data_IF_750411344820
#
_entry.id   IF_750411344820
#
_cell.length_a   1.000
_cell.length_b   1.000
_cell.length_c   1.000
_cell.angle_alpha   90.00
_cell.angle_beta   90.00
_cell.angle_gamma   90.00
#
_symmetry.space_group_name_H-M   'P 1'
#
loop_
_entity.id
_entity.type
_entity.pdbx_description
1 polymer ?
#
# COMPACT_ATOMS: atom_id res chain seq x y z
N UNK A 1 24.52 11.98 -25.44
CA UNK A 1 23.68 11.66 -26.13
C UNK A 1 23.93 10.33 -27.05
N UNK A 2 25.39 11.13 -27.84
CA UNK A 2 25.68 10.56 -28.84
C UNK A 2 26.99 9.11 -28.52
N UNK A 3 27.41 9.44 -27.24
CA UNK A 3 28.33 7.50 -26.81
C UNK A 3 27.28 6.61 -26.69
N UNK A 4 26.05 6.74 -26.10
CA UNK A 4 25.30 5.92 -26.19
C UNK A 4 24.76 5.06 -27.29
N UNK A 5 24.94 5.72 -28.18
CA UNK A 5 23.96 5.10 -29.49
C UNK A 5 25.17 3.96 -30.32
N UNK A 6 26.25 4.62 -29.85
CA UNK A 6 27.33 3.18 -30.20
C UNK A 6 27.56 1.76 -30.12
N UNK A 7 27.02 1.45 -28.48
CA UNK A 7 26.25 0.85 -27.96
C UNK A 7 25.38 -0.05 -27.73
N UNK A 8 24.12 0.77 -28.63
CA UNK A 8 23.29 -0.04 -28.72
C UNK A 8 23.36 -0.83 -30.03
N UNK A 9 24.33 -0.81 -31.13
CA UNK A 9 24.43 -1.60 -32.15
C UNK A 9 24.46 -2.79 -32.03
N UNK A 10 25.43 -2.77 -31.37
CA UNK A 10 26.49 -4.25 -31.09
C UNK A 10 26.48 -5.19 -30.01
N UNK A 11 25.05 -5.07 -29.30
CA UNK A 11 24.66 -5.93 -27.91
C UNK A 11 23.20 -6.09 -28.07
N UNK A 12 22.40 -6.09 -29.24
CA UNK A 12 21.21 -6.62 -29.36
C UNK A 12 20.03 -6.86 -28.00
N UNK A 13 20.19 -5.92 -27.08
CA UNK A 13 19.28 -5.82 -25.73
C UNK A 13 18.27 -4.81 -25.53
N UNK A 14 17.28 -5.00 -25.51
CA UNK A 14 16.29 -3.94 -25.21
C UNK A 14 15.78 -3.77 -24.10
N UNK A 15 15.46 -2.42 -23.77
CA UNK A 15 15.37 -1.60 -22.10
C UNK A 15 14.14 -1.79 -21.71
N UNK A 16 14.12 -3.02 -21.34
CA UNK A 16 12.83 -2.91 -20.00
C UNK A 16 12.75 -3.52 -18.94
N UNK A 17 13.42 -3.78 -18.01
CA UNK A 17 12.89 -3.92 -16.35
C UNK A 17 13.64 -3.61 -15.21
N UNK A 18 13.26 -2.51 -15.00
CA UNK A 18 13.61 -1.78 -13.17
C UNK A 18 12.46 -1.67 -12.37
N UNK A 19 11.22 -1.85 -12.30
CA UNK A 19 10.26 -1.99 -11.53
C UNK A 19 9.49 -2.99 -10.65
N UNK A 20 10.28 -4.46 -10.52
CA UNK A 20 9.58 -5.55 -10.13
C UNK A 20 9.96 -5.69 -8.47
N UNK A 21 11.84 -5.36 -8.01
CA UNK A 21 12.29 -5.84 -7.50
C UNK A 21 11.97 -5.28 -5.61
N UNK A 22 11.68 -4.16 -6.02
CA UNK A 22 11.40 -3.69 -4.31
C UNK A 22 10.30 -3.56 -3.53
N UNK A 23 9.45 -4.77 -4.15
CA UNK A 23 8.16 -4.69 -3.17
C UNK A 23 7.93 -6.01 -2.46
N UNK A 24 9.12 -7.31 -2.49
CA UNK A 24 8.73 -8.53 -1.84
C UNK A 24 9.86 -8.97 -0.88
N UNK A 25 10.83 -7.87 -0.60
CA UNK A 25 11.73 -8.39 0.49
C UNK A 25 11.54 -7.62 1.65
N UNK A 26 10.89 -6.55 1.74
CA UNK A 26 9.90 -5.84 3.09
C UNK A 26 9.44 -6.90 3.87
N UNK A 27 8.84 -8.08 3.56
CA UNK A 27 7.94 -8.85 4.02
C UNK A 27 8.36 -10.18 4.89
N UNK A 28 9.26 -9.97 4.58
CA UNK A 28 10.17 -11.71 5.59
C UNK A 28 10.80 -11.06 6.58
N UNK A 29 11.30 -9.92 6.78
CA UNK A 29 11.80 -9.43 8.01
C UNK A 29 11.54 -9.34 9.42
N UNK A 30 10.44 -9.17 9.31
CA UNK A 30 9.28 -8.48 10.40
C UNK A 30 8.13 -9.85 11.25
N UNK A 31 8.45 -10.90 10.84
CA UNK A 31 7.59 -12.23 11.47
C UNK A 31 8.37 -12.59 12.51
N UNK A 32 9.35 -13.15 12.93
CA UNK A 32 10.40 -13.02 14.12
C UNK A 32 11.37 -12.81 14.93
N UNK A 33 10.70 -12.23 16.44
CA UNK A 33 11.43 -11.94 17.76
C UNK A 33 10.08 -11.87 18.83
N UNK A 34 10.65 -13.19 19.37
CA UNK A 34 10.17 -13.34 20.56
C UNK A 34 9.90 -15.27 20.69
N UNK A 35 10.84 -16.00 20.93
CA UNK A 35 11.69 -17.32 21.49
C UNK A 35 12.53 -17.77 21.49
N UNK A 36 13.02 -18.68 22.25
CA UNK A 36 14.10 -19.65 22.36
C UNK A 36 13.52 -20.97 21.20
N UNK A 37 14.97 -21.34 20.12
CA UNK A 37 15.15 -22.47 20.11
C UNK A 37 14.49 -23.07 18.83
N UNK A 38 14.19 -22.06 17.75
CA UNK A 38 13.95 -23.01 16.28
C UNK A 38 14.89 -23.78 15.75
N UNK A 39 14.91 -24.65 15.17
CA UNK A 39 15.57 -25.92 14.76
C UNK A 39 16.05 -25.24 13.30
N UNK A 40 17.24 -25.85 12.39
CA UNK A 40 17.84 -25.63 11.08
C UNK A 40 16.66 -25.61 10.19
N UNK A 41 15.33 -26.27 10.61
CA UNK A 41 14.28 -26.73 9.83
C UNK A 41 13.25 -25.64 9.51
N UNK A 42 13.17 -24.59 10.58
CA UNK A 42 12.22 -23.66 9.64
C UNK A 42 12.70 -22.98 8.77
N UNK A 43 14.19 -22.39 8.30
CA UNK A 43 14.92 -21.75 7.49
C UNK A 43 14.25 -21.95 6.10
N UNK A 44 14.16 -24.05 6.14
CA UNK A 44 14.18 -24.21 4.61
C UNK A 44 12.92 -24.13 4.00
N UNK A 45 12.03 -23.87 5.02
CA UNK A 45 10.68 -23.38 4.66
C UNK A 45 10.21 -22.75 3.90
N UNK A 46 10.57 -21.64 4.36
CA UNK A 46 10.68 -20.00 4.70
C UNK A 46 11.42 -19.76 2.87
N UNK A 47 12.52 -20.56 2.89
CA UNK A 47 13.60 -20.32 1.63
C UNK A 47 13.03 -21.13 0.77
N UNK A 48 12.58 -21.97 0.85
CA UNK A 48 11.80 -23.03 -0.32
C UNK A 48 10.77 -22.01 -0.93
N UNK A 49 9.79 -21.57 -0.21
CA UNK A 49 9.00 -21.13 -0.80
C UNK A 49 9.40 -19.67 -1.85
N UNK A 50 10.71 -18.55 -0.67
CA UNK A 50 10.69 -17.30 -1.62
C UNK A 50 11.98 -17.95 -2.48
N UNK A 51 12.28 -18.90 -2.75
CA UNK A 51 12.69 -19.67 -4.38
C UNK A 51 12.20 -19.90 -5.11
N UNK A 52 10.90 -20.29 -5.00
CA UNK A 52 9.67 -20.59 -5.97
C UNK A 52 9.15 -19.23 -6.61
N UNK A 53 8.82 -18.16 -6.06
CA UNK A 53 8.56 -16.40 -6.53
C UNK A 53 9.58 -15.33 -7.21
N UNK A 54 11.04 -15.71 -6.90
CA UNK A 54 12.25 -15.58 -7.60
C UNK A 54 12.11 -15.43 -9.08
N UNK A 55 12.37 -14.10 -10.05
CA UNK A 55 12.41 -14.49 -11.62
C UNK A 55 13.30 -15.51 -11.71
N UNK A 56 13.50 -16.10 -12.34
CA UNK A 56 14.92 -17.31 -12.57
C UNK A 56 15.99 -16.70 -12.77
N UNK A 57 16.56 -15.73 -13.22
CA UNK A 57 17.68 -15.07 -13.40
C UNK A 57 18.10 -14.65 -12.32
N UNK A 58 17.28 -14.21 -10.90
CA UNK A 58 17.95 -13.99 -9.66
C UNK A 58 18.39 -15.24 -8.77
N UNK A 59 17.17 -16.28 -8.59
CA UNK A 59 17.78 -17.10 -8.38
C UNK A 59 19.06 -17.89 -8.72
N UNK A 60 18.85 -18.17 -10.06
CA UNK A 60 20.03 -18.59 -10.92
C UNK A 60 21.56 -17.96 -10.54
N UNK A 61 21.37 -16.73 -10.58
CA UNK A 61 22.46 -15.84 -10.19
C UNK A 61 23.05 -16.46 -8.76
N UNK A 62 21.97 -16.17 -7.57
CA UNK A 62 22.28 -16.67 -6.59
C UNK A 62 22.17 -17.68 -5.71
N UNK A 63 21.69 -18.72 -6.48
CA UNK A 63 22.00 -20.16 -6.01
C UNK A 63 23.43 -20.63 -6.73
N UNK A 64 23.71 -20.31 -7.92
CA UNK A 64 25.25 -20.31 -8.92
C UNK A 64 25.91 -19.63 -7.84
N UNK A 65 25.94 -18.40 -7.31
CA UNK A 65 26.94 -18.11 -6.14
C UNK A 65 27.21 -18.91 -5.08
N UNK A 66 25.78 -19.19 -4.35
CA UNK A 66 26.06 -20.22 -3.43
C UNK A 66 26.58 -21.44 -3.65
N UNK A 67 26.09 -21.73 -4.79
CA UNK A 67 27.20 -23.54 -5.26
C UNK A 67 28.40 -22.94 -5.94
N UNK A 68 29.12 -21.89 -6.03
CA UNK A 68 30.49 -21.49 -6.56
C UNK A 68 31.04 -21.19 -4.80
N UNK A 69 30.25 -20.58 -3.92
CA UNK A 69 31.30 -20.33 -2.38
C UNK A 69 30.95 -21.48 -1.76
N UNK A 70 29.98 -22.94 -1.87
CA UNK A 70 29.99 -24.33 -1.52
C UNK A 70 30.97 -24.94 -2.09
N UNK A 71 30.95 -24.65 -3.26
CA UNK A 71 32.18 -25.65 -4.13
C UNK A 71 33.80 -24.54 -3.57
N UNK A 72 34.01 -23.28 -3.73
CA UNK A 72 35.03 -22.88 -3.22
C UNK A 72 34.90 -23.28 -1.52
N UNK A 73 34.77 -23.34 -0.91
CA UNK A 73 34.43 -23.87 0.76
C UNK A 73 34.78 -25.35 0.69
N UNK A 74 33.57 -26.26 -0.32
CA UNK A 74 34.12 -27.46 -0.27
C UNK A 74 36.05 -28.30 -1.01
N UNK A 75 36.50 -26.95 -1.78
CA UNK A 75 37.49 -27.27 -2.42
C UNK A 75 38.44 -26.56 -1.59
N UNK A 76 38.31 -25.58 -0.42
CA UNK A 76 39.45 -25.10 0.55
C UNK A 76 39.23 -26.17 1.72
N UNK A 77 38.22 -26.56 2.00
CA UNK A 77 38.48 -27.71 2.84
C UNK A 77 39.31 -29.08 2.24
N UNK A 78 39.14 -29.55 0.80
CA UNK A 78 39.82 -30.44 0.08
C UNK A 78 41.61 -29.85 0.61
N UNK A 79 42.12 -28.79 -0.24
CA UNK A 79 43.28 -28.00 -0.20
C UNK A 79 43.64 -27.95 1.70
N UNK A 80 42.64 -27.59 2.46
CA UNK A 80 43.08 -27.66 3.90
C UNK A 80 43.76 -29.06 4.14
N UNK A 81 42.96 -30.59 3.38
CA UNK A 81 43.23 -31.85 3.78
C UNK A 81 44.70 -31.71 3.40
N UNK A 82 44.92 -31.18 1.97
CA UNK A 82 46.41 -31.53 0.79
C UNK A 82 47.63 -30.52 1.50
N UNK A 83 47.28 -29.43 1.98
CA UNK A 83 48.08 -28.19 2.41
C UNK A 83 48.79 -29.06 3.65
N UNK A 84 48.54 -30.01 4.43
CA UNK A 84 49.08 -30.73 5.54
C UNK A 84 50.32 -31.67 4.75
N UNK A 85 49.99 -31.73 3.44
CA UNK A 85 50.91 -32.75 2.64
C UNK A 85 51.77 -32.18 1.79
N UNK A 86 51.54 -30.95 2.05
CA UNK A 86 52.35 -30.07 0.68
C UNK A 86 53.72 -29.67 1.93
N UNK A 87 54.30 -29.85 3.02
CA UNK A 87 55.04 -29.97 3.76
C UNK A 87 56.17 -31.26 3.60
N UNK A 88 55.66 -32.30 2.78
CA UNK A 88 56.19 -33.79 3.34
C UNK A 88 56.55 -34.45 2.04
N UNK A 89 56.34 -33.37 0.62
CA UNK A 89 57.21 -33.91 0.37
C UNK A 89 57.12 -32.71 -1.78
N UNK A 90 57.90 -31.79 -1.47
CA UNK A 90 58.74 -31.20 -3.02
C UNK A 90 59.29 -32.60 -3.74
N UNK A 91 58.16 -32.97 -4.38
CA UNK A 91 58.18 -33.11 -6.18
C UNK A 91 57.13 -33.59 -6.63
N UNK A 92 56.35 -32.60 -7.44
CA UNK A 92 55.49 -32.83 -8.38
C UNK A 92 55.60 -31.75 -8.90
N UNK A 93 55.87 -31.47 -10.27
CA UNK A 93 55.53 -30.38 -11.31
C UNK A 93 54.73 -30.56 -12.29
N UNK A 94 53.58 -30.60 -11.64
CA UNK A 94 51.85 -29.58 -12.38
C UNK A 94 51.63 -29.04 -11.28
N UNK A 95 50.77 -27.72 -11.78
CA UNK A 95 50.46 -26.72 -11.34
C UNK A 95 48.79 -27.55 -11.47
N UNK A 96 48.11 -27.36 -10.57
CA UNK A 96 46.66 -27.07 -10.36
C UNK A 96 46.20 -25.84 -11.22
N UNK A 97 45.17 -26.23 -12.64
CA UNK A 97 45.34 -24.56 -13.19
C UNK A 97 44.36 -24.11 -12.64
N UNK A 98 43.62 -24.83 -11.85
CA UNK A 98 41.73 -23.76 -11.38
C UNK A 98 42.07 -22.94 -10.06
N UNK A 99 43.13 -23.61 -9.53
CA UNK A 99 43.70 -22.93 -7.89
C UNK A 99 44.08 -21.74 -8.34
N UNK A 100 44.83 -21.87 -9.72
CA UNK A 100 46.04 -20.35 -10.04
C UNK A 100 44.62 -19.51 -10.66
N UNK A 101 43.89 -20.27 -11.65
CA UNK A 101 42.76 -19.28 -12.30
C UNK A 101 41.81 -18.82 -10.98
N UNK A 102 41.47 -19.39 -10.54
CA UNK A 102 40.42 -19.04 -9.26
C UNK A 102 41.23 -17.67 -8.55
N UNK A 103 42.48 -17.49 -7.73
CA UNK A 103 43.46 -16.71 -7.28
C UNK A 103 43.44 -15.48 -8.25
N UNK A 104 43.66 -15.65 -9.19
CA UNK A 104 43.73 -14.55 -10.60
C UNK A 104 43.00 -13.70 -10.49
N UNK A 105 41.66 -14.31 -10.54
CA UNK A 105 39.99 -13.63 -11.07
C UNK A 105 39.03 -13.24 -9.93
N UNK A 106 39.27 -14.47 -8.91
CA UNK A 106 38.32 -13.97 -7.80
C UNK A 106 38.82 -13.09 -7.01
N UNK A 107 37.84 -12.01 -6.22
CA UNK A 107 38.39 -10.96 -5.40
C UNK A 107 38.91 -11.50 -4.04
N UNK A 108 40.56 -12.18 -3.96
CA UNK A 108 40.36 -13.19 -2.84
C UNK A 108 42.31 -12.80 -3.16
N UNK A 109 43.03 -13.06 -1.85
CA UNK A 109 43.93 -12.93 -1.37
C UNK A 109 44.40 -14.09 -0.94
N UNK A 110 45.08 -14.86 -0.79
CA UNK A 110 45.78 -15.94 -0.27
C UNK A 110 47.09 -15.78 0.42
N UNK A 111 47.40 -15.39 1.75
CA UNK A 111 48.59 -15.85 2.10
C UNK A 111 49.06 -17.09 3.06
N UNK A 112 50.30 -17.24 3.21
CA UNK A 112 50.73 -18.27 3.61
C UNK A 112 52.28 -17.52 5.03
N UNK A 113 51.91 -17.76 6.28
CA UNK A 113 53.44 -17.32 7.13
C UNK A 113 53.62 -18.68 7.85
N UNK A 114 54.82 -18.55 8.07
CA UNK A 114 55.78 -19.45 8.95
C UNK A 114 55.76 -19.33 10.05
N UNK A 115 56.14 -19.78 11.42
CA UNK A 115 56.06 -19.86 12.59
C UNK A 115 56.29 -18.26 13.34
N UNK A 116 57.75 -18.29 12.50
CA UNK A 116 58.24 -16.41 13.15
C UNK A 116 57.07 -15.46 12.53
N UNK A 117 55.93 -15.47 11.46
CA UNK A 117 55.54 -15.02 10.84
C UNK A 117 55.52 -13.94 9.52
N UNK A 118 56.82 -14.92 8.91
CA UNK A 118 57.06 -14.60 7.86
C UNK A 118 56.51 -14.99 6.37
N UNK A 119 56.42 -14.08 5.59
CA UNK A 119 55.43 -14.68 4.70
C UNK A 119 56.24 -15.19 3.71
N UNK A 120 55.46 -16.98 3.41
CA UNK A 120 55.66 -17.40 2.43
C UNK A 120 54.90 -17.65 1.30
N UNK A 121 53.93 -16.92 1.09
CA UNK A 121 52.87 -16.96 0.45
C UNK A 121 52.50 -15.59 0.27
N UNK A 122 52.37 -14.94 -0.67
CA UNK A 122 51.34 -14.28 -1.03
C UNK A 122 50.63 -13.72 -2.70
N UNK A 123 49.36 -13.69 -2.77
CA UNK A 123 49.17 -14.16 -4.29
C UNK A 123 47.43 -13.83 -4.65
N UNK A 124 47.10 -13.17 -5.18
CA UNK A 124 45.64 -13.29 -5.82
C UNK A 124 44.97 -11.40 -6.31
N UNK A 125 44.03 -11.71 -6.75
CA UNK A 125 43.84 -10.27 -7.39
C UNK A 125 43.11 -9.35 -6.31
N UNK A 126 43.03 -9.84 -5.82
CA UNK A 126 42.48 -8.63 -4.40
C UNK A 126 43.94 -7.79 -4.29
N UNK A 127 44.90 -8.36 -4.02
CA UNK A 127 46.56 -7.38 -3.51
C UNK A 127 46.41 -6.17 -4.35
N UNK A 128 45.64 -5.67 -5.56
CA UNK A 128 45.69 -4.76 -6.10
C UNK A 128 44.98 -3.95 -6.00
N UNK A 129 44.27 -4.02 -4.77
CA UNK A 129 43.28 -2.82 -4.03
C UNK A 129 43.82 -2.50 -2.47
N UNK A 130 45.18 -3.53 -2.05
CA UNK A 130 45.58 -2.76 -1.42
C UNK A 130 46.98 -2.08 -1.86
N UNK A 131 47.20 -2.14 -3.48
CA UNK A 131 48.15 -1.56 -3.93
C UNK A 131 49.52 -2.23 -4.20
N UNK A 132 49.66 -3.71 -4.00
CA UNK A 132 50.48 -4.70 -3.75
C UNK A 132 50.40 -5.45 -4.59
N UNK A 133 51.38 -6.31 -5.11
CA UNK A 133 52.28 -7.33 -6.08
C UNK A 133 51.67 -8.51 -5.59
N UNK A 134 51.69 -9.76 -6.22
CA UNK A 134 51.54 -10.55 -5.94
C UNK A 134 53.22 -11.25 -5.47
N UNK A 135 53.44 -11.67 -4.44
CA UNK A 135 54.69 -12.34 -4.10
C UNK A 135 55.75 -10.89 -3.14
N UNK A 136 54.92 -9.77 -3.56
CA UNK A 136 55.84 -8.24 -3.33
C UNK A 136 56.84 -8.26 -1.61
N UNK A 137 55.53 -9.10 -0.78
CA UNK A 137 55.84 -9.16 0.72
C UNK A 137 56.14 -10.67 1.31
N UNK A 138 56.56 -11.10 0.36
CA UNK A 138 57.13 -12.85 0.68
C UNK A 138 58.59 -12.61 1.04
N UNK A 139 59.41 -12.81 2.61
CA UNK A 139 60.16 -13.29 3.11
C UNK A 139 59.88 -12.30 3.96
N UNK A 140 59.23 -11.40 4.15
CA UNK A 140 59.22 -10.04 5.07
C UNK A 140 58.31 -10.71 6.01
N UNK A 141 58.93 -9.87 7.09
CA UNK A 141 57.66 -10.40 8.72
C UNK A 141 55.78 -9.76 8.80
N UNK A 142 55.00 -10.23 8.68
CA UNK A 142 53.56 -9.86 8.91
C UNK A 142 54.10 -9.17 9.78
N UNK A 143 55.01 -9.16 11.12
CA UNK A 143 54.56 -7.88 12.39
C UNK A 143 54.82 -6.39 11.91
N UNK A 144 56.20 -6.75 11.07
CA UNK A 144 56.67 -6.04 10.66
C UNK A 144 56.23 -4.58 9.52
N UNK A 145 55.47 -5.27 8.43
CA UNK A 145 54.54 -5.04 7.38
C UNK A 145 53.60 -4.38 8.43
N UNK A 146 52.83 -5.21 8.96
CA UNK A 146 51.70 -4.45 9.63
C UNK A 146 51.68 -4.06 10.90
N UNK A 147 53.05 -3.45 11.25
CA UNK A 147 53.05 -3.15 12.34
C UNK A 147 52.51 -1.79 13.38
N UNK A 148 52.13 -1.04 11.98
CA UNK A 148 51.03 -0.32 12.27
C UNK A 148 49.10 0.03 12.83
N UNK A 149 49.12 -1.78 12.20
CA UNK A 149 47.61 -2.18 12.44
C UNK A 149 47.94 -3.14 13.52
N UNK A 150 47.40 -2.64 14.61
CA UNK A 150 46.93 -3.40 16.40
C UNK A 150 45.90 -4.83 16.10
N UNK A 151 45.01 -4.31 14.94
CA UNK A 151 44.11 -5.45 15.28
C UNK A 151 44.69 -6.89 13.64
N UNK A 152 45.38 -5.79 12.98
CA UNK A 152 46.64 -7.85 11.90
C UNK A 152 47.02 -8.09 12.98
N UNK A 153 48.01 -7.10 13.92
CA UNK A 153 48.83 -8.12 15.00
C UNK A 153 48.44 -9.02 15.74
N UNK A 154 47.11 -8.35 16.77
CA UNK A 154 46.35 -9.71 17.35
C UNK A 154 46.14 -10.54 16.66
N UNK A 155 45.45 -10.58 15.31
CA UNK A 155 44.72 -11.70 14.24
C UNK A 155 46.22 -12.64 14.05
N UNK A 156 47.64 -12.01 14.23
CA UNK A 156 48.29 -12.73 13.47
C UNK A 156 48.95 -13.80 14.98
N UNK A 157 49.13 -13.41 16.01
CA UNK A 157 49.05 -13.35 17.14
C UNK A 157 48.53 -14.85 17.53
N UNK A 158 47.03 -14.51 17.22
CA UNK A 158 46.11 -15.45 17.45
C UNK A 158 45.87 -17.11 16.82
N UNK A 159 45.97 -16.52 15.64
CA UNK A 159 46.45 -17.60 14.49
C UNK A 159 48.07 -18.53 14.85
N UNK A 160 48.69 -17.72 15.25
CA UNK A 160 49.92 -18.56 15.39
C UNK A 160 49.76 -19.32 16.79
N UNK A 161 48.93 -18.51 18.32
CA UNK A 161 48.43 -19.96 19.30
C UNK A 161 47.94 -21.03 18.85
N UNK A 162 47.19 -21.45 17.56
CA UNK A 162 46.73 -22.16 17.49
C UNK A 162 45.07 -22.02 17.12
N UNK A 163 44.64 -21.25 16.84
CA UNK A 163 42.98 -20.69 16.85
C UNK A 163 42.91 -20.10 15.27
N UNK A 164 41.79 -20.96 14.90
CA UNK A 164 40.98 -20.74 13.58
C UNK A 164 39.95 -19.73 13.79
N UNK A 165 39.91 -18.46 13.02
CA UNK A 165 38.73 -17.65 13.28
C UNK A 165 38.69 -16.95 11.73
N UNK A 166 37.79 -16.47 11.70
CA UNK A 166 36.77 -15.57 11.05
C UNK A 166 37.05 -13.96 11.50
N UNK A 167 37.52 -13.19 10.74
CA UNK A 167 36.90 -11.48 11.18
C UNK A 167 37.14 -10.73 9.99
N UNK A 168 37.23 -9.41 10.04
CA UNK A 168 36.26 -8.29 9.33
C UNK A 168 37.80 -7.82 9.45
N UNK A 169 38.55 -7.37 8.08
CA UNK A 169 39.43 -5.66 8.72
C UNK A 169 38.82 -5.18 7.46
N UNK A 170 39.08 -3.26 7.45
CA UNK A 170 38.96 -2.73 7.20
C UNK A 170 40.68 -1.90 6.61
N UNK A 171 41.05 -2.16 5.18
CA UNK A 171 42.54 -1.95 4.36
C UNK A 171 42.11 -0.65 3.22
N UNK A 172 42.63 0.84 3.11
CA UNK A 172 42.36 1.71 2.47
C UNK A 172 41.50 1.56 1.69
N UNK A 173 40.42 1.61 3.02
CA UNK A 173 39.09 2.02 2.73
C UNK A 173 38.35 0.46 1.55
N UNK A 174 38.53 -0.35 1.84
CA UNK A 174 38.34 -2.24 1.01
C UNK A 174 37.96 -2.73 2.84
N UNK A 175 37.10 -3.35 2.40
CA UNK A 175 35.98 -4.37 3.52
C UNK A 175 36.94 -5.79 3.31
N UNK A 176 37.44 -6.42 3.97
CA UNK A 176 37.82 -8.09 4.07
C UNK A 176 37.48 -8.63 4.61
N UNK A 177 36.38 -10.17 4.04
CA UNK A 177 36.52 -10.79 5.10
C UNK A 177 37.33 -12.11 5.18
N UNK A 178 38.03 -12.12 6.12
CA UNK A 178 39.60 -12.93 6.59
C UNK A 178 39.36 -14.25 7.00
N UNK A 179 39.59 -15.16 6.71
CA UNK A 179 39.75 -16.60 7.14
C UNK A 179 40.83 -16.89 7.84
N UNK A 180 41.33 -16.96 8.88
CA UNK A 180 42.66 -17.05 9.00
C UNK A 180 42.84 -19.02 9.76
N UNK A 181 43.80 -19.92 9.66
CA UNK A 181 43.75 -21.45 10.17
C UNK A 181 45.21 -21.67 10.15
N UNK A 182 45.50 -21.94 11.48
CA UNK A 182 47.11 -22.67 11.97
C UNK A 182 47.20 -23.90 10.82
N UNK A 183 48.72 -23.74 10.18
CA UNK A 183 48.78 -24.51 9.17
C UNK A 183 49.77 -25.80 10.47
N UNK A 184 49.72 -26.78 10.12
CA UNK A 184 50.27 -27.91 10.66
C UNK A 184 50.60 -29.05 10.03
N UNK A 185 51.73 -29.64 10.24
CA UNK A 185 52.56 -30.84 9.64
C UNK A 185 51.92 -31.76 9.96
N UNK A 186 52.44 -33.04 9.39
CA UNK A 186 51.79 -34.41 9.91
C UNK A 186 52.06 -35.19 11.36
N UNK A 187 52.93 -34.48 12.06
CA UNK A 187 53.08 -34.69 13.61
C UNK A 187 52.10 -34.11 14.38
N UNK A 188 51.67 -33.30 13.98
CA UNK A 188 50.31 -32.23 14.33
C UNK A 188 50.96 -30.71 15.29
N UNK A 189 52.47 -30.46 14.64
CA UNK A 189 53.64 -29.31 15.24
C UNK A 189 52.78 -28.47 14.09
N UNK A 190 52.43 -27.47 14.68
CA UNK A 190 52.70 -25.84 13.81
C UNK A 190 53.09 -25.22 13.40
N UNK A 191 53.53 -24.89 11.64
CA UNK A 191 54.11 -24.66 11.29
C UNK A 191 54.64 -23.42 10.42
N UNK A 192 53.25 -22.38 10.71
CA UNK A 192 52.73 -21.16 10.48
C UNK A 192 51.59 -21.22 10.59
N UNK A 193 50.68 -20.63 9.46
CA UNK A 193 49.23 -20.23 9.21
C UNK A 193 48.67 -19.70 7.93
N UNK A 194 47.67 -20.06 7.45
CA UNK A 194 46.72 -19.25 5.93
C UNK A 194 46.10 -18.54 6.26
N UNK A 195 46.11 -17.69 5.75
CA UNK A 195 44.88 -16.82 5.94
C UNK A 195 44.31 -16.33 4.40
N UNK A 196 42.97 -16.38 4.03
CA UNK A 196 42.41 -16.21 3.07
C UNK A 196 41.30 -14.71 3.09
N UNK A 197 41.91 -14.32 2.54
CA UNK A 197 40.65 -12.71 2.39
C UNK A 197 39.97 -12.22 0.90
N UNK A 198 38.32 -12.19 1.55
CA UNK A 198 37.91 -11.75 0.65
C UNK A 198 37.40 -10.77 0.42
N UNK A 199 37.05 -9.58 -0.60
CA UNK A 199 37.14 -8.87 -0.95
C UNK A 199 35.45 -8.52 -0.71
N UNK A 200 34.79 -8.13 0.15
CA UNK A 200 33.30 -7.55 0.02
C UNK A 200 32.65 -6.34 -0.19
N UNK A 201 33.44 -5.16 -0.35
CA UNK A 201 33.87 -3.62 -0.42
C UNK A 201 32.10 -3.30 -1.28
N UNK A 202 32.37 -4.26 -2.69
CA UNK A 202 30.75 -3.80 -3.32
C UNK A 202 29.62 -4.62 -2.58
N UNK A 203 29.71 -5.64 -1.63
CA UNK A 203 28.67 -6.04 -1.27
C UNK A 203 28.26 -5.11 -0.23
N UNK A 204 29.33 -4.58 0.55
CA UNK A 204 28.54 -3.89 1.62
C UNK A 204 28.30 -2.53 1.79
N UNK A 205 28.40 -1.85 0.57
CA UNK A 205 28.44 -0.87 0.30
C UNK A 205 26.71 -0.87 -0.39
N UNK A 206 26.29 -1.73 -1.12
CA UNK A 206 25.09 -2.01 -1.62
C UNK A 206 24.59 -2.45 -0.30
N UNK A 207 24.59 -2.98 0.41
CA UNK A 207 23.49 -3.50 1.80
C UNK A 207 23.20 -2.41 2.50
N UNK A 208 24.58 -1.14 2.92
CA UNK A 208 24.44 -0.18 3.50
C UNK A 208 23.22 0.77 2.84
N UNK A 209 23.78 1.02 1.23
CA UNK A 209 22.93 1.99 0.82
C UNK A 209 20.94 1.28 0.86
N UNK A 210 20.86 0.08 0.47
CA UNK A 210 19.45 -0.53 0.54
C UNK A 210 19.07 -0.28 1.37
N UNK A 211 19.70 -0.63 2.54
CA UNK A 211 19.16 -0.31 3.78
C UNK A 211 18.37 1.11 4.10
N UNK A 212 19.77 2.02 3.76
CA UNK A 212 19.16 3.83 4.33
C UNK A 212 17.73 4.25 3.21
N UNK A 213 18.18 3.64 2.42
CA UNK A 213 16.71 3.98 1.50
C UNK A 213 15.67 2.86 1.38
N UNK A 214 16.06 1.62 2.40
CA UNK A 214 14.69 1.55 2.73
C UNK A 214 13.81 2.25 4.26
N UNK A 215 14.93 2.74 4.78
CA UNK A 215 14.89 3.37 5.78
C UNK A 215 14.11 4.77 5.79
N UNK A 216 14.97 5.20 4.77
CA UNK A 216 14.57 6.99 4.00
C UNK A 216 13.01 6.84 3.40
N UNK A 217 12.95 5.67 2.63
CA UNK A 217 11.18 5.45 2.20
C UNK A 217 10.01 5.35 3.17
N UNK A 218 10.12 4.47 4.14
CA UNK A 218 9.46 4.54 5.62
C UNK A 218 9.12 5.50 6.11
N UNK A 219 10.43 6.16 6.03
CA UNK A 219 10.01 7.93 6.82
C UNK A 219 9.19 8.50 6.47
N UNK A 220 9.77 8.49 4.76
CA UNK A 220 8.88 9.66 4.38
C UNK A 220 7.12 9.11 3.77
N UNK A 221 7.33 7.95 3.90
CA UNK A 221 5.59 7.65 3.56
C UNK A 221 4.84 7.84 5.08
N UNK A 222 5.11 7.70 6.24
CA UNK A 222 4.93 7.86 7.36
C UNK A 222 4.60 9.29 7.54
N UNK A 223 5.79 10.18 7.03
CA UNK A 223 5.75 11.91 6.92
C UNK A 223 4.53 12.57 6.19
N UNK A 224 4.36 11.75 5.01
CA UNK A 224 2.96 12.31 3.87
C UNK A 224 1.77 11.64 4.32
N UNK A 225 1.26 10.80 4.93
CA UNK A 225 0.64 10.16 5.52
C UNK A 225 0.23 10.95 6.97
N UNK A 226 0.83 11.52 7.59
CA UNK A 226 1.30 12.18 9.12
C UNK A 226 0.58 13.56 8.51
N UNK A 227 1.15 14.12 7.39
CA UNK A 227 1.06 15.55 6.84
C UNK A 227 -0.38 15.77 6.38
N UNK A 228 -1.18 14.78 6.04
CA UNK A 228 -2.30 14.52 5.16
C UNK A 228 -3.34 15.09 6.45
N UNK A 229 -4.74 15.55 6.41
CA UNK A 229 -5.28 16.03 6.79
C UNK A 229 -6.34 14.78 7.25
N UNK A 230 -6.28 13.49 7.28
CA UNK A 230 -6.84 12.36 7.40
C UNK A 230 -6.54 11.51 8.27
N UNK A 231 -7.15 10.76 9.59
CA UNK A 231 -6.58 9.71 10.38
C UNK A 231 -7.41 8.51 9.68
N UNK A 232 -5.67 7.87 9.87
CA UNK A 232 -5.81 6.71 9.04
C UNK A 232 -5.49 5.59 10.04
N UNK A 233 -6.04 4.45 9.68
CA UNK A 233 -5.19 3.11 10.60
C UNK A 233 -5.45 2.07 9.42
N UNK A 234 -4.36 0.70 9.62
CA UNK A 234 -4.47 -0.42 8.79
C UNK A 234 -4.69 -1.77 9.81
N UNK A 235 -5.49 -2.81 9.49
CA UNK A 235 -6.06 -3.19 10.24
C UNK A 235 -6.09 -5.01 9.81
N UNK A 236 -5.98 -5.93 10.01
CA UNK A 236 -5.34 -7.37 9.64
C UNK A 236 -7.25 -7.56 9.67
N UNK A 237 -7.27 -8.59 9.03
CA UNK A 237 -8.59 -9.72 9.14
C UNK A 237 -9.38 -10.04 10.41
N UNK A 238 -8.87 -9.91 11.45
CA UNK A 238 -9.01 -10.27 12.89
C UNK A 238 -8.98 -8.80 13.92
N UNK A 239 -9.05 -7.67 13.42
CA UNK A 239 -8.99 -6.48 13.46
C UNK A 239 -7.91 -5.95 14.46
N UNK A 240 -6.48 -6.66 14.51
CA UNK A 240 -5.15 -6.15 14.60
C UNK A 240 -4.91 -4.98 14.12
N UNK A 241 -4.28 -3.93 14.80
CA UNK A 241 -4.13 -3.13 13.83
C UNK A 241 -2.22 -3.15 13.52
N UNK A 242 -2.26 -2.75 12.13
CA UNK A 242 -0.76 -2.94 11.63
C UNK A 242 -0.26 -1.42 11.41
N UNK A 243 -1.08 -0.56 11.19
CA UNK A 243 -1.00 0.46 11.20
C UNK A 243 -1.64 1.76 11.47
N UNK A 244 -0.78 2.45 12.25
CA UNK A 244 -1.71 3.87 12.44
C UNK A 244 -0.93 4.92 12.31
N UNK A 245 -1.36 6.16 11.76
CA UNK A 245 -0.63 7.47 11.71
C UNK A 245 -1.13 8.30 12.93
N UNK A 246 0.04 9.20 13.13
CA UNK A 246 -0.16 10.19 14.18
C UNK A 246 -1.35 10.79 14.20
N UNK A 247 -1.97 11.68 13.63
CA UNK A 247 -3.51 12.07 13.52
C UNK A 247 -5.16 10.61 14.61
N UNK A 248 -4.52 9.88 13.83
CA UNK A 248 -5.42 8.70 14.19
C UNK A 248 -4.96 8.65 16.12
N UNK A 249 -4.11 8.56 16.28
CA UNK A 249 -3.72 8.58 17.68
C UNK A 249 -4.15 9.91 18.36
N UNK A 250 -3.83 11.24 17.83
CA UNK A 250 -4.30 12.21 18.74
C UNK A 250 -5.83 12.24 18.65
N UNK A 251 -6.93 12.03 17.86
CA UNK A 251 -7.76 11.65 17.52
C UNK A 251 -8.70 10.89 18.93
N UNK A 252 -7.98 9.42 18.97
CA UNK A 252 -8.22 8.37 20.27
C UNK A 252 -7.81 8.79 21.29
N UNK A 253 -6.77 9.98 21.74
CA UNK A 253 -5.80 9.87 22.73
C UNK A 253 -4.44 8.22 23.10
N UNK A 254 -4.48 7.56 22.06
CA UNK A 254 -3.80 6.32 22.69
C UNK A 254 -2.79 6.48 21.50
N UNK A 255 -1.37 5.98 22.46
CA UNK A 255 -0.15 6.13 22.12
C UNK A 255 -0.65 5.42 20.50
N UNK A 256 0.75 5.84 19.82
CA UNK A 256 0.68 4.72 18.54
C UNK A 256 1.67 3.64 19.03
N UNK A 257 2.16 3.77 20.12
CA UNK A 257 2.83 2.02 20.25
C UNK A 257 1.66 1.08 21.36
N UNK A 258 0.95 1.37 21.28
CA UNK A 258 -0.24 0.97 22.21
C UNK A 258 -1.30 0.50 20.91
N UNK A 259 -1.66 1.62 19.98
CA UNK A 259 -1.97 0.36 18.80
C UNK A 259 -1.73 -0.39 18.41
N UNK A 260 -0.38 0.05 17.98
CA UNK A 260 0.27 -1.28 17.03
C UNK A 260 0.26 -2.70 17.73
N UNK A 261 -0.18 -3.53 17.02
CA UNK A 261 -0.71 -4.88 17.57
C UNK A 261 -1.78 -5.44 18.38
N UNK A 262 -2.64 -4.26 18.65
CA UNK A 262 -3.91 -4.49 19.19
C UNK A 262 -4.71 -4.50 18.64
N UNK A 263 -5.70 -5.06 19.34
CA UNK A 263 -7.07 -5.67 18.48
C UNK A 263 -7.76 -3.85 18.46
N UNK A 264 -8.53 -3.42 17.35
CA UNK A 264 -9.03 -2.07 17.35
C UNK A 264 -10.10 -1.85 17.99
N UNK A 265 -10.75 -3.17 17.84
CA UNK A 265 -12.43 -3.61 18.57
C UNK A 265 -12.51 -4.04 20.37
N UNK A 266 -10.95 -4.08 20.80
CA UNK A 266 -11.31 -4.08 22.22
C UNK A 266 -10.54 -2.70 22.37
N UNK A 267 -9.73 -1.79 21.81
CA UNK A 267 -8.83 -0.80 22.30
C UNK A 267 -10.09 0.73 22.73
N UNK A 268 -10.91 1.05 21.78
CA UNK A 268 -11.07 2.05 20.93
C UNK A 268 -12.78 2.15 21.36
N UNK A 269 -13.49 1.05 21.87
CA UNK A 269 -15.19 1.45 21.91
C UNK A 269 -15.56 1.40 23.35
N UNK A 270 -16.96 2.21 23.87
CA UNK A 270 -17.72 2.24 23.81
C UNK A 270 -19.12 3.12 22.93
N UNK A 271 -19.59 2.74 22.62
CA UNK A 271 -20.94 3.24 22.45
C UNK A 271 -21.84 2.53 21.27
N UNK A 272 -23.34 2.83 21.00
CA UNK A 272 -23.58 2.19 20.09
C UNK A 272 -23.54 2.21 17.83
N UNK A 273 -22.70 3.57 18.05
CA UNK A 273 -22.30 3.49 16.64
C UNK A 273 -21.26 2.84 16.51
N UNK A 274 -20.66 2.12 17.19
CA UNK A 274 -19.95 1.06 16.74
C UNK A 274 -20.34 -0.32 15.98
N UNK A 275 -21.83 -0.60 16.13
CA UNK A 275 -22.19 -1.88 15.00
C UNK A 275 -21.93 -1.70 13.80
N UNK A 276 -22.48 -0.62 13.33
CA UNK A 276 -22.17 0.33 12.15
C UNK A 276 -20.92 -0.02 11.28
N UNK A 277 -19.82 0.83 12.02
CA UNK A 277 -18.60 0.92 11.30
C UNK A 277 -17.76 -0.69 11.40
N UNK A 278 -17.97 -1.63 12.23
CA UNK A 278 -17.68 -2.85 12.06
C UNK A 278 -18.22 -3.91 10.82
N UNK A 279 -19.35 -3.78 11.01
CA UNK A 279 -20.06 -4.12 9.73
C UNK A 279 -19.58 -3.32 8.40
N UNK A 280 -18.91 -2.47 8.05
CA UNK A 280 -18.76 -2.23 7.12
C UNK A 280 -17.48 -2.63 6.65
N UNK A 281 -16.34 -2.69 7.68
CA UNK A 281 -15.04 -3.36 7.35
C UNK A 281 -15.89 -4.84 7.55
N UNK A 282 -16.84 -5.37 7.56
CA UNK A 282 -16.92 -6.55 7.19
C UNK A 282 -17.62 -7.05 5.70
N UNK A 283 -18.38 -5.66 5.44
CA UNK A 283 -18.57 -5.68 4.43
C UNK A 283 -17.41 -5.75 3.13
N UNK A 284 -16.25 -5.16 3.72
CA UNK A 284 -15.24 -4.69 2.84
C UNK A 284 -14.62 -6.27 2.62
N UNK A 285 -14.16 -7.15 3.61
CA UNK A 285 -13.53 -8.08 3.68
C UNK A 285 -14.03 -9.12 3.06
N UNK A 286 -15.35 -9.17 3.05
CA UNK A 286 -16.35 -10.48 2.67
C UNK A 286 -16.53 -9.94 0.72
N UNK A 287 -16.72 -8.64 0.78
CA UNK A 287 -16.89 -8.19 -0.57
C UNK A 287 -15.95 -7.94 -1.69
N UNK A 288 -14.70 -7.13 -0.77
CA UNK A 288 -13.17 -7.18 -1.43
C UNK A 288 -13.24 -6.11 -1.88
N UNK A 289 -14.49 -5.25 -2.44
CA UNK A 289 -14.53 -3.91 -2.17
C UNK A 289 -14.49 -2.76 -1.73
N UNK A 290 -13.84 -1.16 -1.97
CA UNK A 290 -14.09 -0.45 -0.99
C UNK A 290 -15.09 0.37 -0.59
N UNK A 291 -15.67 0.74 0.03
CA UNK A 291 -16.39 1.05 1.17
C UNK A 291 -16.62 2.52 1.33
N UNK A 292 -17.70 3.48 1.09
CA UNK A 292 -17.27 4.68 1.74
C UNK A 292 -18.71 5.18 1.62
N UNK A 293 -18.46 5.76 3.41
CA UNK A 293 -19.57 6.07 4.20
C UNK A 293 -19.71 7.23 4.96
N UNK A 294 -20.82 8.04 5.35
CA UNK A 294 -20.83 8.63 6.48
C UNK A 294 -21.16 8.39 7.91
N UNK A 295 -20.47 8.99 8.83
CA UNK A 295 -21.29 8.87 10.59
C UNK A 295 -20.97 10.11 10.92
N UNK A 296 -21.66 9.91 12.72
CA UNK A 296 -21.90 10.80 13.10
C UNK A 296 -20.88 10.46 14.19
N UNK A 297 -19.69 11.87 15.52
CA UNK A 297 -18.98 11.02 16.57
C UNK A 297 -19.16 12.25 17.53
N UNK A 298 -19.49 12.30 18.62
CA UNK A 298 -19.76 13.62 19.44
C UNK A 298 -20.06 14.59 18.45
N UNK A 299 -20.82 14.65 17.75
CA UNK A 299 -21.93 16.00 17.36
C UNK A 299 -21.38 16.23 15.86
N UNK A 300 -20.07 15.57 15.30
CA UNK A 300 -18.48 16.18 14.64
C UNK A 300 -19.53 15.16 13.42
N UNK A 301 -19.28 15.15 12.06
CA UNK A 301 -19.34 14.52 10.76
C UNK A 301 -18.07 14.07 10.56
N UNK A 302 -18.44 12.36 9.99
CA UNK A 302 -16.96 11.60 9.57
C UNK A 302 -17.61 11.13 8.11
N UNK A 303 -16.36 11.15 7.61
CA UNK A 303 -16.76 10.58 5.61
C UNK A 303 -15.65 9.37 5.59
N UNK A 304 -16.12 8.18 6.22
CA UNK A 304 -15.03 7.07 6.14
C UNK A 304 -14.79 6.39 4.76
N UNK A 305 -13.46 5.91 4.21
CA UNK A 305 -13.28 5.48 2.91
C UNK A 305 -12.19 4.09 3.81
N UNK A 306 -12.90 3.13 3.40
CA UNK A 306 -12.30 1.56 3.77
C UNK A 306 -11.90 1.01 2.30
N UNK A 307 -10.57 0.80 2.14
CA UNK A 307 -10.10 0.05 1.13
C UNK A 307 -9.37 -1.03 1.20
N UNK A 308 -9.94 -2.20 0.64
CA UNK A 308 -9.36 -3.79 1.17
C UNK A 308 -7.94 -3.78 0.39
N UNK A 309 -6.82 -4.15 0.85
CA UNK A 309 -5.48 -4.47 0.79
C UNK A 309 -5.24 -5.79 0.21
N UNK A 310 -5.16 -6.37 -0.97
CA UNK A 310 -4.88 -7.45 -1.16
C UNK A 310 -3.45 -8.82 -0.57
N UNK A 311 -3.98 -9.54 0.27
CA UNK A 311 -2.54 -10.83 0.65
C UNK A 311 -2.42 -10.97 -0.69
N UNK A 312 -0.85 -11.21 -0.90
CA UNK A 312 -0.28 -12.11 -2.01
C UNK A 312 -0.94 -13.28 -2.02
N UNK A 313 -1.66 -13.97 -1.61
CA UNK A 313 -2.03 -15.48 -2.39
C UNK A 313 -3.87 -15.41 -1.36
N UNK A 314 -4.58 -14.48 -1.55
CA UNK A 314 -5.69 -14.66 -1.64
C UNK A 314 -6.70 -14.37 -0.48
N UNK A 315 -7.77 -14.23 -0.31
CA UNK A 315 -8.78 -13.34 0.76
C UNK A 315 -8.33 -12.14 1.13
N UNK A 316 -8.81 -10.88 1.77
CA UNK A 316 -8.53 -10.04 1.77
C UNK A 316 -7.92 -10.00 3.45
N UNK A 317 -6.55 -9.81 3.33
CA UNK A 317 -6.07 -10.02 4.72
C UNK A 317 -5.74 -8.62 5.38
N UNK A 318 -6.40 -7.39 4.60
CA UNK A 318 -6.07 -6.61 5.61
C UNK A 318 -7.09 -5.08 4.72
N UNK A 319 -7.11 -4.27 5.44
CA UNK A 319 -8.66 -3.12 5.20
C UNK A 319 -7.62 -1.66 5.91
N UNK A 320 -7.08 -0.95 5.14
CA UNK A 320 -6.94 0.69 5.26
C UNK A 320 -7.95 1.34 5.22
N UNK A 321 -8.21 2.04 6.75
CA UNK A 321 -9.04 2.72 6.78
C UNK A 321 -8.86 4.13 7.17
N UNK A 322 -9.49 5.05 5.97
CA UNK A 322 -9.33 6.56 6.39
C UNK A 322 -10.29 7.09 6.82
N UNK A 323 -10.41 8.26 7.40
CA UNK A 323 -11.91 8.78 7.85
C UNK A 323 -11.20 10.34 7.96
N UNK A 324 -12.07 11.66 7.53
CA UNK A 324 -11.67 12.89 7.86
C UNK A 324 -13.03 13.59 8.29
N UNK A 325 -12.34 14.83 8.86
CA UNK A 325 -13.90 15.82 9.47
C UNK A 325 -14.42 16.43 8.51
N UNK A 326 -15.68 16.07 8.22
CA UNK A 326 -16.54 16.94 7.02
C UNK A 326 -17.90 18.04 7.61
N UNK A 327 -17.62 18.14 8.96
CA UNK A 327 -18.57 18.86 9.58
C UNK A 327 -18.38 20.34 8.84
N UNK A 328 -17.17 21.39 8.87
CA UNK A 328 -17.31 22.64 8.18
C UNK A 328 -18.31 22.34 6.71
N UNK A 329 -17.66 21.42 5.75
CA UNK A 329 -18.37 21.32 4.66
C UNK A 329 -19.62 20.66 4.57
N UNK A 330 -20.10 20.60 5.64
CA UNK A 330 -21.92 19.80 5.48
C UNK A 330 -22.17 20.99 5.97
N UNK A 331 -21.97 21.81 6.80
CA UNK A 331 -22.46 23.12 7.57
C UNK A 331 -22.78 24.07 5.97
N UNK A 332 -21.46 24.31 5.71
CA UNK A 332 -21.26 25.34 4.24
C UNK A 332 -22.45 24.92 3.19
N UNK A 333 -22.52 23.66 3.12
CA UNK A 333 -23.87 23.23 2.26
C UNK A 333 -25.14 23.50 2.50
N UNK A 334 -25.26 23.47 3.73
CA UNK A 334 -26.44 23.71 4.30
C UNK A 334 -27.08 25.20 4.47
N UNK A 335 -25.86 25.62 4.57
CA UNK A 335 -26.44 27.58 5.26
C UNK A 335 -26.13 27.36 3.34
N UNK A 336 -25.45 27.22 2.64
CA UNK A 336 -25.83 27.49 1.09
C UNK A 336 -27.33 26.78 0.19
N UNK A 337 -28.00 25.88 0.74
CA UNK A 337 -29.09 25.50 0.63
C UNK A 337 -30.15 26.21 0.97
N UNK A 338 -30.14 26.71 2.59
CA UNK A 338 -30.57 27.39 3.12
C UNK A 338 -30.66 29.31 2.46
N UNK A 339 -29.49 29.56 1.98
CA UNK A 339 -29.41 30.98 1.13
C UNK A 339 -30.11 30.87 -0.20
N UNK A 340 -30.01 29.14 -0.93
CA UNK A 340 -30.43 29.69 -2.12
C UNK A 340 -32.36 29.13 -2.28
N UNK A 341 -32.87 28.47 -0.85
CA UNK A 341 -34.15 27.88 -0.55
C UNK A 341 -34.54 29.84 -0.67
N UNK A 342 -34.29 30.65 0.58
CA UNK A 342 -34.48 32.00 0.99
C UNK A 342 -34.27 33.07 -0.57
N UNK A 343 -33.56 32.85 -1.18
CA UNK A 343 -33.37 33.72 -2.59
C UNK A 343 -34.87 33.23 -3.55
N UNK A 344 -34.98 31.84 -3.66
CA UNK A 344 -36.03 31.46 -4.52
C UNK A 344 -37.42 31.59 -4.02
N UNK A 345 -37.28 31.64 -2.57
CA UNK A 345 -38.53 31.96 -1.82
C UNK A 345 -38.95 33.63 -2.33
N UNK A 346 -37.90 34.79 -2.11
CA UNK A 346 -38.35 36.05 -2.88
C UNK A 346 -38.54 35.91 -4.35
N UNK A 347 -37.67 35.56 -4.63
CA UNK A 347 -37.86 35.49 -6.34
C UNK A 347 -39.39 34.81 -6.79
N UNK A 348 -39.70 33.88 -5.84
CA UNK A 348 -41.10 33.08 -6.46
C UNK A 348 -41.99 34.47 -5.85
N UNK A 349 -41.60 34.83 -4.34
CA UNK A 349 -42.83 35.94 -3.91
C UNK A 349 -42.70 37.04 -5.16
N UNK A 350 -42.01 37.53 -5.76
CA UNK A 350 -42.17 38.64 -6.18
C UNK A 350 -42.85 38.87 -7.60
N UNK A 351 -42.53 37.25 -8.13
CA UNK A 351 -43.04 36.58 -9.47
C UNK A 351 -44.72 36.50 -9.28
N UNK A 352 -44.74 36.19 -8.10
CA UNK A 352 -46.64 36.11 -7.85
C UNK A 352 -46.91 37.38 -7.50
N UNK A 353 -45.93 38.36 -7.38
CA UNK A 353 -46.83 39.53 -7.00
C UNK A 353 -46.92 40.62 -8.39
N UNK A 354 -45.96 40.77 -9.04
CA UNK A 354 -45.83 41.22 -10.38
C UNK A 354 -46.64 40.64 -11.62
N UNK A 355 -47.26 39.37 -11.14
CA UNK A 355 -48.52 38.63 -12.29
C UNK A 355 -49.56 39.02 -11.29
N UNK A 356 -49.70 39.79 -10.19
CA UNK A 356 -50.85 39.75 -9.62
C UNK A 356 -51.48 41.17 -10.36
N UNK A 357 -51.00 42.18 -10.49
CA UNK A 357 -51.08 43.42 -11.66
C UNK A 357 -51.57 42.90 -12.97
N UNK A 358 -51.29 42.32 -13.86
CA UNK A 358 -50.94 41.95 -15.09
C UNK A 358 -51.78 40.69 -15.25
N UNK A 359 -52.31 39.57 -14.68
CA UNK A 359 -53.70 38.80 -13.97
C UNK A 359 -54.43 39.40 -13.75
N UNK A 360 -54.55 40.29 -12.48
CA UNK A 360 -55.53 40.60 -11.53
C UNK A 360 -57.17 41.08 -12.71
N UNK A 361 -56.34 42.30 -12.93
CA UNK A 361 -57.17 42.79 -14.20
C UNK A 361 -57.97 41.50 -14.94
N UNK A 362 -57.11 40.85 -15.69
CA UNK A 362 -58.03 40.10 -16.16
C UNK A 362 -58.71 38.69 -15.42
N UNK A 363 -58.41 38.49 -14.17
CA UNK A 363 -59.15 37.44 -13.34
C UNK A 363 -60.20 38.27 -13.04
N UNK A 364 -59.89 39.55 -12.59
CA UNK A 364 -61.48 40.26 -11.97
C UNK A 364 -62.34 40.20 -13.47
N UNK A 365 -61.98 40.73 -14.58
CA UNK A 365 -63.06 40.94 -15.69
C UNK A 365 -63.50 38.88 -16.04
N UNK A 366 -62.61 38.33 -15.61
CA UNK A 366 -63.19 36.78 -15.90
C UNK A 366 -64.16 36.29 -14.48
N UNK A 367 -63.49 36.69 -13.28
CA UNK A 367 -64.57 36.41 -12.08
C UNK A 367 -65.60 37.04 -12.35
N UNK A 368 -65.80 38.34 -13.06
CA UNK A 368 -67.35 38.93 -13.06
C UNK A 368 -68.59 38.14 -13.99
N UNK A 369 -67.44 37.25 -15.11
CA UNK A 369 -68.73 36.92 -15.66
C UNK A 369 -69.37 35.33 -15.07
N UNK A 370 -70.55 34.93 -15.20
CA UNK A 370 -71.13 33.89 -14.56
C UNK A 370 -70.92 32.59 -15.44
N UNK A 371 -70.82 31.67 -14.87
CA UNK A 371 -70.59 30.14 -15.57
C UNK A 371 -71.61 30.30 -16.87
N UNK A 372 -71.23 29.81 -18.08
CA UNK A 372 -72.38 29.65 -19.12
C UNK A 372 -72.84 28.56 -18.83
N UNK A 373 -73.81 28.46 -19.19
CA UNK A 373 -75.05 26.89 -19.01
C UNK A 373 -74.36 25.26 -19.29
N UNK A 374 -73.29 25.46 -20.32
CA UNK A 374 -72.26 24.49 -20.63
C UNK A 374 -71.65 24.73 -19.90
N UNK A 375 -70.63 25.82 -19.10
CA UNK A 375 -69.73 25.28 -18.00
C UNK A 375 -70.17 24.80 -16.36
N UNK A 376 -71.43 25.26 -16.39
CA UNK A 376 -72.16 24.64 -15.30
C UNK A 376 -72.63 22.87 -15.20
N UNK A 377 -72.87 22.71 -16.93
CA UNK A 377 -72.93 21.60 -16.82
C UNK A 377 -71.83 20.43 -16.87
N UNK A 378 -70.91 20.98 -16.87
CA UNK A 378 -69.72 20.32 -17.01
C UNK A 378 -69.44 20.54 -15.87
N UNK A 379 -68.99 21.23 -14.81
CA UNK A 379 -68.98 21.15 -13.09
C UNK A 379 -70.37 20.91 -12.62
N UNK A 380 -71.25 20.41 -12.82
CA UNK A 380 -72.28 19.73 -12.29
C UNK A 380 -71.58 17.75 -12.56
N UNK A 381 -70.67 17.48 -13.65
CA UNK A 381 -70.49 16.30 -14.07
C UNK A 381 -69.31 15.93 -13.54
N UNK A 382 -67.97 17.09 -12.95
CA UNK A 382 -67.09 17.03 -12.62
C UNK A 382 -67.81 16.17 -11.11
N UNK A 383 -68.46 17.14 -10.49
CA UNK A 383 -69.45 17.24 -8.88
C UNK A 383 -70.01 15.47 -8.69
N UNK A 384 -70.48 15.12 -9.76
CA UNK A 384 -70.75 13.66 -9.84
C UNK A 384 -69.61 12.53 -10.35
N UNK A 385 -68.61 12.70 -10.24
CA UNK A 385 -66.91 12.32 -10.31
C UNK A 385 -66.59 11.94 -11.38
N UNK A 386 -67.13 12.59 -12.96
CA UNK A 386 -66.97 11.63 -14.02
C UNK A 386 -65.89 12.27 -14.92
N UNK A 387 -64.89 11.74 -15.64
CA UNK A 387 -63.42 11.75 -15.43
C UNK A 387 -63.89 12.87 -17.05
N UNK A 388 -62.64 13.32 -17.30
CA UNK A 388 -62.97 14.63 -18.57
C UNK A 388 -63.41 13.48 -19.99
N UNK A 389 -62.63 12.18 -20.22
CA UNK A 389 -63.23 11.11 -20.81
C UNK A 389 -64.80 11.09 -21.18
N UNK A 390 -65.36 10.83 -20.10
CA UNK A 390 -66.46 10.14 -20.04
C UNK A 390 -67.56 11.42 -19.87
N UNK A 391 -67.05 12.80 -19.80
CA UNK A 391 -67.94 13.87 -20.30
C UNK A 391 -67.52 14.13 -21.62
N UNK A 392 -66.58 14.33 -22.48
CA UNK A 392 -66.18 14.33 -23.44
C UNK A 392 -67.12 13.76 -24.37
N UNK A 393 -67.39 12.18 -24.38
CA UNK A 393 -67.74 11.54 -24.85
C UNK A 393 -69.60 11.56 -24.10
N UNK A 394 -70.18 12.07 -23.18
CA UNK A 394 -71.38 12.15 -23.15
C UNK A 394 -72.03 13.43 -23.99
N UNK A 395 -71.12 14.55 -24.19
CA UNK A 395 -71.09 16.00 -25.00
C UNK A 395 -70.70 15.44 -26.53
N UNK A 396 -70.33 14.59 -26.44
CA UNK A 396 -70.11 14.21 -27.96
C UNK A 396 -69.15 15.11 -28.75
N UNK A 397 -68.16 15.78 -27.61
CA UNK A 397 -66.87 16.29 -28.60
C UNK A 397 -65.36 15.61 -28.01
N UNK A 398 -64.47 16.72 -28.47
CA UNK A 398 -63.03 16.33 -27.80
C UNK A 398 -62.92 16.17 -26.62
N UNK A 399 -61.57 15.81 -26.38
CA UNK A 399 -61.05 15.49 -24.67
C UNK A 399 -60.96 16.85 -24.42
N UNK A 400 -59.92 17.86 -25.64
CA UNK A 400 -59.52 19.00 -25.72
C UNK A 400 -60.57 20.21 -25.59
N UNK A 401 -61.73 19.80 -25.97
CA UNK A 401 -62.70 20.73 -25.61
C UNK A 401 -63.12 20.88 -23.90
N UNK A 402 -63.42 19.64 -23.39
CA UNK A 402 -63.64 19.80 -22.17
C UNK A 402 -62.63 19.94 -20.82
N UNK A 403 -61.35 19.65 -21.82
CA UNK A 403 -60.01 20.30 -20.55
C UNK A 403 -59.93 21.84 -20.56
N UNK A 404 -60.26 22.34 -22.09
CA UNK A 404 -60.65 23.78 -22.27
C UNK A 404 -62.05 24.50 -21.68
N UNK A 405 -62.73 23.43 -21.47
CA UNK A 405 -64.03 23.98 -20.36
C UNK A 405 -63.36 24.06 -18.80
N UNK A 406 -62.71 22.90 -18.43
CA UNK A 406 -62.76 22.57 -16.90
C UNK A 406 -61.39 23.45 -16.56
N UNK A 407 -60.85 23.98 -17.80
CA UNK A 407 -60.03 25.37 -17.03
C UNK A 407 -60.29 26.23 -17.14
N UNK A 408 -61.50 26.68 -18.22
CA UNK A 408 -62.23 28.37 -17.96
C UNK A 408 -63.37 28.11 -16.60
N UNK A 409 -63.76 27.10 -16.23
CA UNK A 409 -64.15 27.09 -15.16
C UNK A 409 -63.21 27.19 -13.94
N UNK A 410 -62.03 26.50 -13.90
CA UNK A 410 -61.00 26.57 -12.72
C UNK A 410 -61.00 27.89 -12.80
N UNK A 411 -60.81 29.29 -13.67
CA UNK A 411 -60.00 30.15 -13.64
C UNK A 411 -61.09 31.36 -13.08
N UNK A 412 -62.44 30.87 -13.68
CA UNK A 412 -63.74 31.69 -13.29
C UNK A 412 -64.22 31.67 -12.11
N UNK A 413 -63.95 30.60 -11.11
CA UNK A 413 -64.48 30.31 -9.88
C UNK A 413 -63.02 30.67 -8.88
N UNK A 414 -61.70 30.86 -9.47
CA UNK A 414 -60.59 30.43 -8.70
C UNK A 414 -59.84 29.38 -7.77
N UNK A 415 -60.49 28.21 -8.38
CA UNK A 415 -60.56 26.93 -7.86
C UNK A 415 -59.85 25.93 -8.53
N UNK A 416 -58.73 25.59 -8.56
CA UNK A 416 -57.67 24.88 -9.01
C UNK A 416 -57.80 23.43 -8.75
N UNK A 417 -58.66 22.78 -8.08
CA UNK A 417 -58.52 21.56 -7.23
C UNK A 417 -59.95 21.06 -7.68
N UNK A 418 -60.02 19.53 -7.80
CA UNK A 418 -61.24 18.99 -8.56
C UNK A 418 -61.95 18.80 -6.99
N UNK A 419 -61.71 18.53 -6.09
CA UNK A 419 -62.17 18.79 -4.53
C UNK A 419 -62.79 19.95 -4.11
N UNK A 420 -61.97 21.05 -4.77
CA UNK A 420 -62.39 22.49 -4.48
C UNK A 420 -63.76 22.67 -5.38
N UNK A 421 -64.00 22.41 -6.39
CA UNK A 421 -64.85 22.01 -7.47
C UNK A 421 -66.22 21.73 -6.74
N UNK A 422 -65.50 20.54 -6.70
CA UNK A 422 -66.62 19.56 -5.73
C UNK A 422 -67.89 20.71 -4.87
N UNK A 423 -66.63 21.10 -3.54
CA UNK A 423 -67.62 21.36 -2.73
C UNK A 423 -68.09 23.07 -2.78
N UNK A 424 -67.85 23.77 -3.65
CA UNK A 424 -68.14 25.16 -4.58
C UNK A 424 -69.65 24.25 -5.43
N UNK A 425 -69.35 23.09 -6.10
CA UNK A 425 -71.00 23.27 -6.78
C UNK A 425 -71.56 22.81 -5.61
N UNK A 426 -71.79 21.50 -4.58
CA UNK A 426 -72.73 21.74 -3.56
C UNK A 426 -72.89 22.88 -2.91
N UNK A 427 -71.93 23.50 -2.32
CA UNK A 427 -72.02 24.79 -1.55
C UNK A 427 -73.17 25.81 -2.35
N UNK A 428 -72.82 25.61 -3.66
CA UNK A 428 -74.05 26.77 -4.46
C UNK A 428 -74.95 26.11 -5.42
N UNK A 429 -75.81 24.88 -4.76
CA UNK A 429 -76.32 24.25 -5.18
C UNK A 429 -76.77 23.30 -6.90
N UNK A 430 -75.28 23.89 -7.33
CA UNK A 430 -74.82 23.41 -9.31
C UNK A 430 -75.42 22.18 -9.14
N UNK A 431 -74.62 20.89 -7.88
CA UNK A 431 -74.99 19.43 -7.45
C UNK A 431 -75.86 19.06 -5.99
N UNK A 432 -76.50 18.19 -6.49
CA UNK A 432 -77.05 17.66 -5.23
C UNK A 432 -76.28 16.47 -4.90
N UNK A 433 -75.60 15.55 -3.74
CA UNK A 433 -75.20 14.50 -3.32
C UNK A 433 -76.72 13.54 -3.71
N UNK A 434 -76.95 13.01 -4.46
CA UNK A 434 -77.48 11.82 -4.65
C UNK A 434 -76.55 11.06 -4.13
N UNK A 435 -76.88 10.37 -3.30
CA UNK A 435 -76.30 8.95 -2.32
C UNK A 435 -77.15 8.18 -3.60
N UNK A 436 -76.75 7.41 -5.02
CA UNK A 436 -76.68 6.32 -5.02
C UNK A 436 -75.33 5.72 -5.50
N UNK A 437 -75.30 4.97 -3.78
CA UNK A 437 -74.59 3.63 -3.55
C UNK A 437 -75.79 2.79 -3.61
N UNK A 438 -75.83 1.49 -4.93
CA UNK A 438 -76.32 0.86 -4.99
C UNK A 438 -76.69 0.19 -6.41
N UNK A 439 -75.84 -0.90 -6.54
CA UNK A 439 -75.89 -2.38 -7.10
C UNK A 439 -75.43 -2.07 -8.62
N UNK A 440 -74.31 -2.83 -9.12
CA UNK A 440 -74.62 -3.96 -9.94
C UNK A 440 -73.46 -4.99 -9.40
N UNK A 441 -73.62 -6.01 -9.82
CA UNK A 441 -73.25 -6.99 -9.20
C UNK A 441 -72.22 -7.39 -10.48
#
# INVERSE_FOLDING_TARGET
>A
MSACKTFCAETGMSFIRFSLIDRHSRHCIQQRSTSTKASYHDFREVWTTMSAEMPDNVSAEYDQLKVELANVRAQLAFYKARCCNWWSGLNADEPVPLLHWVVDNAPIILTAIDQQGIFRLSVGKALESLGLKPGEVVGRSAFEVYSDHPQVIAMLHRVLSGDSFVSEVVEHGHFFEVECVPVRNTDGTQIGAVAVFLEVTRRRSAESQAAELSHNHDQNLQAMIDAAPVKALMIDADFTVLFANQRFSDHTGIPLKQLLGANIHSLILNGPEKDNRFQKVHEVIDGGSAVTFTDTENGRWYEHHLVPLSAPQGKPARVAVFFHDITDRIRAEELERERIAAELHEVVSEMLEHHHDEYGTIRDELRNKPLTPRETAVLKEIAAGLSTKQIAMKHGVAIKTIESQRLAIMRKLSIFTVAGLVRYAIRHGVAHLENDYGRQR
#
